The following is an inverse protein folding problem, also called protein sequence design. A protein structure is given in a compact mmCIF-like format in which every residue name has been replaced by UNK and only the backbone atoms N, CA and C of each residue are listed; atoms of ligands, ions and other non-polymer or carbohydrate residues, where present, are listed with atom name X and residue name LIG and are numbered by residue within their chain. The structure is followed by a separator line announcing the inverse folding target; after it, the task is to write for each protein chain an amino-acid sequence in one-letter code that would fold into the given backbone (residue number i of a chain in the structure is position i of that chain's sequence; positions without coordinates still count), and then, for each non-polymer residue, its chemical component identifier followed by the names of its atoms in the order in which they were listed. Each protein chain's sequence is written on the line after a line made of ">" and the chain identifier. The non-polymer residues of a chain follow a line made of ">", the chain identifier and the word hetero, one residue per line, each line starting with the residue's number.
data_IF_381939774087
#
_entry.id   IF_381939774087
#
_cell.length_a   1.000
_cell.length_b   1.000
_cell.length_c   1.000
_cell.angle_alpha   90.00
_cell.angle_beta   90.00
_cell.angle_gamma   90.00
#
_symmetry.space_group_name_H-M   'P 1'
#
loop_
_entity.id
_entity.type
_entity.pdbx_description
1 polymer ?
#
# COMPACT_ATOMS: atom_id res chain seq x y z
N UNK A 1 -1.52 -6.87 3.79
CA UNK A 1 -2.48 -6.84 3.17
C UNK A 1 -3.83 -7.19 3.32
N UNK A 2 -5.00 -7.24 2.73
CA UNK A 2 -6.06 -7.21 3.09
C UNK A 2 -7.15 -7.79 2.37
N UNK A 3 -7.81 -8.84 2.45
CA UNK A 3 -8.77 -9.40 2.12
C UNK A 3 -9.97 -8.67 1.55
N UNK A 4 -10.69 -8.71 0.78
CA UNK A 4 -12.23 -8.23 0.48
C UNK A 4 -12.99 -9.08 -0.26
N UNK A 5 -13.52 -9.53 0.34
CA UNK A 5 -14.97 -11.07 0.54
C UNK A 5 -15.46 -10.65 -0.92
N UNK A 6 -15.75 -11.32 -1.87
CA UNK A 6 -16.61 -11.46 -2.82
C UNK A 6 -15.48 -10.98 -4.33
N UNK A 7 -14.25 -10.52 -3.51
CA UNK A 7 -13.24 -10.03 -4.58
C UNK A 7 -11.98 -10.59 -4.66
N UNK A 8 -11.97 -11.40 -4.48
CA UNK A 8 -10.83 -12.44 -4.47
C UNK A 8 -10.78 -14.04 -5.50
N UNK A 9 -10.03 -14.28 -6.25
CA UNK A 9 -9.72 -15.04 -6.99
C UNK A 9 -10.09 -16.20 -6.24
N UNK A 10 -9.63 -16.64 -5.17
CA UNK A 10 -10.46 -17.52 -4.45
C UNK A 10 -10.38 -17.05 -2.96
N UNK A 11 -11.56 -17.69 -2.44
CA UNK A 11 -11.80 -17.64 -1.04
C UNK A 11 -10.85 -18.04 0.16
N UNK A 12 -10.50 -19.60 -0.13
CA UNK A 12 -10.01 -20.78 0.03
C UNK A 12 -8.39 -20.53 0.44
N UNK A 13 -7.91 -19.68 -0.53
CA UNK A 13 -6.18 -19.23 -0.43
C UNK A 13 -5.85 -18.17 -0.21
N UNK A 14 -4.70 -17.64 0.21
CA UNK A 14 -4.19 -16.40 0.49
C UNK A 14 -3.09 -15.75 0.64
N UNK A 15 -2.27 -15.14 0.10
CA UNK A 15 -0.83 -15.03 0.31
C UNK A 15 -0.48 -13.75 0.52
N UNK A 16 0.45 -13.05 1.35
CA UNK A 16 1.17 -11.82 1.46
C UNK A 16 0.88 -11.18 2.60
N UNK A 17 2.21 -9.96 2.78
CA UNK A 17 2.60 -9.59 3.45
C UNK A 17 1.50 -8.62 5.41
N UNK A 18 1.65 -9.29 6.00
CA UNK A 18 1.13 -8.47 6.95
C UNK A 18 -0.50 -7.93 6.89
N UNK A 19 -1.33 -9.17 7.79
CA UNK A 19 -2.67 -9.06 7.41
C UNK A 19 -3.50 -8.47 8.43
N UNK A 20 -4.09 -7.30 7.25
CA UNK A 20 -5.31 -6.19 7.90
C UNK A 20 -6.59 -6.64 7.99
N UNK A 21 -7.18 -6.00 9.28
CA UNK A 21 -9.10 -6.29 9.06
C UNK A 21 -9.58 -5.59 7.99
N UNK A 22 -9.01 -4.23 8.47
CA UNK A 22 -10.11 -3.32 7.26
C UNK A 22 -8.92 -1.91 6.41
N UNK A 23 -9.53 -1.20 5.69
CA UNK A 23 -8.79 -0.14 5.17
C UNK A 23 -8.25 0.76 5.65
N UNK A 24 -9.10 0.98 6.59
CA UNK A 24 -8.11 1.55 7.52
C UNK A 24 -7.09 1.04 8.44
N UNK A 25 -6.41 -0.11 8.60
CA UNK A 25 -5.86 -0.37 9.50
C UNK A 25 -4.64 -0.98 8.43
N UNK A 26 -4.96 -1.22 7.48
CA UNK A 26 -4.21 -1.00 5.99
C UNK A 26 -3.48 -0.04 5.79
N UNK A 27 -4.20 0.99 5.61
CA UNK A 27 -3.60 2.39 5.19
C UNK A 27 -2.80 3.05 6.50
N UNK A 28 -3.01 2.54 7.46
CA UNK A 28 -2.69 2.86 8.67
C UNK A 28 -1.01 2.21 8.73
N UNK A 29 -0.68 1.27 8.26
CA UNK A 29 0.41 0.53 8.57
C UNK A 29 0.96 0.43 7.20
N UNK A 30 0.39 1.32 5.99
CA UNK A 30 1.39 1.62 4.86
C UNK A 30 1.90 3.18 5.31
N UNK A 31 0.88 4.20 6.14
CA UNK A 31 1.35 5.35 6.25
C UNK A 31 2.67 5.19 7.17
N UNK A 32 2.48 4.14 7.83
CA UNK A 32 3.90 4.04 9.24
C UNK A 32 4.31 3.16 8.21
N UNK A 33 4.49 2.44 7.69
CA UNK A 33 6.40 2.02 6.52
C UNK A 33 6.91 3.36 5.96
N UNK A 34 5.91 4.28 5.17
CA UNK A 34 6.05 5.28 4.61
C UNK A 34 7.47 6.34 5.59
N UNK A 35 6.58 6.45 7.18
CA UNK A 35 6.95 7.54 7.54
C UNK A 35 8.75 6.59 8.22
N UNK A 36 8.53 5.96 8.95
CA UNK A 36 9.44 5.06 9.37
C UNK A 36 10.83 4.36 8.63
N UNK A 37 10.77 3.65 7.46
CA UNK A 37 10.97 3.11 6.17
C UNK A 37 11.23 3.87 5.35
N UNK A 38 10.44 4.45 4.53
CA UNK A 38 11.15 5.40 2.95
C UNK A 38 11.31 6.57 3.87
N UNK A 39 11.11 7.60 4.46
CA UNK A 39 11.47 8.73 4.29
C UNK A 39 12.72 9.05 5.25
N UNK A 40 13.22 7.95 6.12
CA UNK A 40 14.87 7.74 6.29
C UNK A 40 15.74 8.30 5.42
N UNK A 41 15.40 7.47 4.67
CA UNK A 41 16.14 6.84 3.49
C UNK A 41 16.39 8.48 2.31
N UNK A 42 15.57 9.05 2.11
CA UNK A 42 15.88 10.34 1.32
C UNK A 42 16.86 10.92 1.30
N UNK A 43 17.63 11.35 2.88
CA UNK A 43 18.79 12.36 3.30
C UNK A 43 19.87 10.96 3.00
N UNK A 44 19.55 10.06 2.77
CA UNK A 44 20.65 8.58 2.09
C UNK A 44 21.09 8.45 1.06
N UNK A 45 19.91 9.56 -0.18
CA UNK A 45 20.36 9.59 -1.61
C UNK A 45 19.29 8.67 -1.97
N UNK A 46 17.95 7.98 -1.60
CA UNK A 46 17.11 7.40 -1.82
C UNK A 46 16.04 8.22 -3.11
N UNK A 47 16.58 7.70 -4.40
CA UNK A 47 15.64 8.43 -5.78
C UNK A 47 14.35 8.11 -5.91
N UNK A 48 13.74 6.78 -5.48
CA UNK A 48 12.45 6.35 -6.13
C UNK A 48 12.01 5.23 -5.05
N UNK A 49 10.90 5.12 -4.62
CA UNK A 49 10.27 4.03 -3.72
C UNK A 49 9.13 3.30 -4.96
N UNK A 50 8.81 1.98 -4.70
CA UNK A 50 7.94 1.60 -6.24
C UNK A 50 7.24 0.48 -5.03
N UNK A 51 5.84 1.09 -4.90
CA UNK A 51 4.92 0.00 -4.48
C UNK A 51 4.47 -1.13 -5.44
N UNK A 52 4.78 -2.21 -5.36
CA UNK A 52 4.24 -3.46 -5.76
C UNK A 52 3.27 -4.33 -5.08
N UNK A 53 1.76 -4.13 -5.05
CA UNK A 53 1.29 -4.42 -6.71
C UNK A 53 0.14 -3.37 -6.84
N UNK A 54 -0.39 -3.25 -8.44
CA UNK A 54 -1.50 -2.42 -8.21
C UNK A 54 -2.77 -3.14 -8.13
N UNK A 55 -3.21 -4.01 -8.25
CA UNK A 55 -4.04 -5.28 -8.01
C UNK A 55 -3.84 -6.51 -7.36
N UNK A 56 -4.54 -7.51 -6.62
CA UNK A 56 -4.55 -8.89 -6.46
C UNK A 56 -4.26 -9.56 -8.07
N UNK A 57 -3.32 -10.31 -7.41
CA UNK A 57 -2.86 -11.97 -8.66
C UNK A 57 -3.21 -13.18 -7.97
N UNK A 58 -4.49 -14.11 -8.36
CA UNK A 58 -4.32 -14.75 -7.49
C UNK A 58 -4.78 -15.07 -6.36
N UNK A 59 -3.95 -15.45 -5.30
CA UNK A 59 -3.71 -16.40 -4.29
C UNK A 59 -3.14 -14.46 -3.81
N UNK A 60 -2.22 -14.10 -4.31
CA UNK A 60 -1.03 -12.77 -3.69
C UNK A 60 -2.48 -11.70 -3.80
N UNK A 61 -2.64 -11.10 -2.23
CA UNK A 61 -3.82 -10.28 -2.01
C UNK A 61 -2.92 -8.72 -1.87
N UNK A 62 -1.83 -9.06 -2.25
CA UNK A 62 -0.85 -7.29 -2.15
C UNK A 62 -1.75 -6.40 -3.00
N UNK A 63 -2.64 -6.29 -3.38
CA UNK A 63 -2.92 -4.94 -4.16
C UNK A 63 -3.09 -3.60 -3.94
N UNK A 64 -3.31 -2.91 -4.30
CA UNK A 64 -3.83 -1.71 -4.62
C UNK A 64 -5.13 -2.12 -4.44
N UNK A 65 -6.04 -2.58 -5.67
CA UNK A 65 -7.01 -2.59 -6.03
C UNK A 65 -7.15 -4.31 -5.31
N UNK A 66 -8.95 -4.57 -5.60
CA UNK A 66 -8.71 -5.80 -5.24
C UNK A 66 -8.47 -6.53 -6.84
N UNK A 67 -9.05 -8.27 -7.21
CA UNK A 67 -8.62 -8.82 -8.10
C UNK A 67 -9.62 -8.96 -9.44
N UNK A 68 -10.93 -8.07 -8.96
CA UNK A 68 -11.64 -7.81 -10.33
C UNK A 68 -11.69 -6.13 -9.94
N UNK A 69 -10.43 -5.55 -10.04
CA UNK A 69 -10.11 -4.07 -9.82
C UNK A 69 -11.34 -3.13 -9.32
N UNK A 70 -12.63 -3.57 -8.88
CA UNK A 70 -13.39 -2.49 -8.18
C UNK A 70 -13.67 -2.36 -6.95
N UNK A 71 -12.69 -2.19 -5.89
CA UNK A 71 -12.47 -1.96 -4.81
C UNK A 71 -11.02 -1.53 -4.10
N UNK A 72 -10.79 0.14 -4.00
CA UNK A 72 -9.78 0.73 -3.40
C UNK A 72 -9.52 0.01 -1.95
N UNK A 73 -8.11 -0.46 -1.63
CA UNK A 73 -7.83 -1.03 -0.35
C UNK A 73 -7.07 -0.08 0.87
N UNK A 74 -6.71 0.92 0.44
CA UNK A 74 -6.22 2.33 0.77
C UNK A 74 -7.16 3.38 0.37
N UNK A 75 -7.43 4.17 1.36
CA UNK A 75 -7.51 5.35 0.86
C UNK A 75 -6.74 6.41 0.39
N UNK A 76 -7.15 6.79 -1.17
CA UNK A 76 -6.52 7.06 -2.41
C UNK A 76 -6.26 8.82 -1.90
N UNK A 77 -7.16 9.63 -0.87
CA UNK A 77 -6.93 10.63 -0.66
C UNK A 77 -5.93 10.34 0.31
N UNK A 78 -5.58 9.99 1.19
CA UNK A 78 -4.71 9.73 2.27
C UNK A 78 -3.53 9.52 1.93
N UNK A 79 -3.10 8.54 0.80
CA UNK A 79 -1.93 8.38 0.05
C UNK A 79 -1.90 9.48 -0.57
N UNK A 80 -2.19 10.29 -1.40
CA UNK A 80 -1.73 11.01 -2.04
C UNK A 80 -0.79 12.18 -0.85
N UNK A 81 -1.53 12.72 -0.02
CA UNK A 81 -0.93 13.62 1.00
C UNK A 81 -0.01 12.85 1.41
N UNK A 82 0.06 11.97 1.86
CA UNK A 82 1.40 11.36 2.37
C UNK A 82 2.46 11.15 1.24
N UNK A 83 2.17 10.51 -0.36
CA UNK A 83 3.27 11.07 -1.03
C UNK A 83 3.91 11.88 -1.55
N UNK A 84 2.71 13.10 -1.59
CA UNK A 84 2.80 14.56 -1.38
C UNK A 84 4.31 15.48 -0.16
N UNK A 85 3.96 14.76 1.06
CA UNK A 85 4.95 14.84 1.99
C UNK A 85 5.86 14.35 1.69
N UNK A 86 6.71 13.24 1.06
CA UNK A 86 7.88 12.78 1.05
C UNK A 86 8.19 13.80 -0.33
N UNK A 87 7.65 13.99 -1.34
CA UNK A 87 8.20 14.92 -2.45
C UNK A 87 8.40 15.64 -2.07
N UNK A 88 7.69 16.26 -0.97
CA UNK A 88 8.38 17.74 0.07
C UNK A 88 9.25 17.57 0.23
N UNK A 89 9.57 16.90 1.37
CA UNK A 89 10.61 16.25 1.97
C UNK A 89 12.32 15.91 1.03
N UNK A 90 11.97 15.22 -0.21
CA UNK A 90 12.89 15.37 -0.83
C UNK A 90 13.59 16.39 -1.62
N UNK A 91 12.76 18.21 -1.93
CA UNK A 91 13.00 18.74 -2.50
C UNK A 91 13.99 19.52 -1.49
N UNK A 92 14.30 19.40 -0.05
CA UNK A 92 14.37 19.91 1.29
C UNK A 92 15.81 19.41 1.39
N UNK A 93 16.21 18.41 0.33
CA UNK A 93 17.77 17.55 0.84
C UNK A 93 18.34 17.64 -0.37
#
# INVERSE_FOLDING_TARGET
>A
TMQVDGHVYTEKKRFGYGHHKDAASLTRAYLKLLDEQVKPLIPLGLSVAIYTQTTDIETEINGYLTYDRKVEKMDSATLRQAHLALYQAMKEV
#
